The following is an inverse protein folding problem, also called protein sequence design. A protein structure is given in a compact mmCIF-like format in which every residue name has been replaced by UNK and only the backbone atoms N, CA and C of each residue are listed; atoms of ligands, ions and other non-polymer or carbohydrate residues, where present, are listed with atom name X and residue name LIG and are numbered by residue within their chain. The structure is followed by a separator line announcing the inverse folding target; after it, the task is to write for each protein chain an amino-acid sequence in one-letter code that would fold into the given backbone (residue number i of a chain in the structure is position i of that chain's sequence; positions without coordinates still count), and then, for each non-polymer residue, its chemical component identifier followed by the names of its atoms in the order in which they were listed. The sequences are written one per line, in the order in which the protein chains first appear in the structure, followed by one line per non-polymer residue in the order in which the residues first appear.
data_IF_531383241955
#
_entry.id   IF_531383241955
#
_cell.length_a   1.000
_cell.length_b   1.000
_cell.length_c   1.000
_cell.angle_alpha   90.00
_cell.angle_beta   90.00
_cell.angle_gamma   90.00
#
_symmetry.space_group_name_H-M   'P 1'
#
loop_
_entity.id
_entity.type
_entity.pdbx_description
1 polymer ?
#
# COMPACT_ATOMS: atom_id res chain seq x y z
N UNK A 1 6.95 29.77 16.18
CA UNK A 1 5.83 29.83 15.75
C UNK A 1 5.39 29.18 14.24
N UNK A 2 6.48 29.57 12.66
CA UNK A 2 6.16 29.15 11.19
C UNK A 2 6.68 27.67 11.22
N UNK A 3 7.63 27.37 11.97
CA UNK A 3 8.69 26.40 11.96
C UNK A 3 7.50 25.00 12.57
N UNK A 4 7.29 25.14 13.91
CA UNK A 4 6.19 24.32 14.56
C UNK A 4 4.75 23.93 14.02
N UNK A 5 4.00 25.01 13.46
CA UNK A 5 2.53 24.97 12.69
C UNK A 5 3.90 23.92 11.26
N UNK A 6 4.31 24.16 10.76
CA UNK A 6 5.09 22.80 9.71
C UNK A 6 5.14 21.40 9.88
N UNK A 7 5.64 21.60 11.39
CA UNK A 7 6.07 20.50 11.76
C UNK A 7 4.76 19.75 12.25
N UNK A 8 4.08 20.38 12.69
CA UNK A 8 2.73 20.29 13.42
C UNK A 8 1.99 19.37 12.21
N UNK A 9 1.97 20.06 10.98
CA UNK A 9 1.01 19.65 9.91
C UNK A 9 1.82 18.55 9.24
N UNK A 10 3.36 18.23 8.97
CA UNK A 10 3.90 17.56 8.59
C UNK A 10 3.68 15.99 9.44
N UNK A 11 3.18 16.50 10.57
CA UNK A 11 2.93 14.88 11.75
C UNK A 11 1.34 15.08 11.85
N UNK A 12 0.46 15.87 11.81
CA UNK A 12 -0.52 15.05 11.36
C UNK A 12 -0.95 14.58 9.62
N UNK A 13 -0.17 15.25 8.82
CA UNK A 13 -0.26 14.41 7.75
C UNK A 13 0.44 12.89 7.60
N UNK A 14 1.38 12.82 8.29
CA UNK A 14 1.76 11.56 8.83
C UNK A 14 0.46 10.25 9.70
N UNK A 15 -0.26 10.85 10.35
CA UNK A 15 -1.06 9.99 10.77
C UNK A 15 -2.53 9.80 9.87
N UNK A 16 -2.42 10.56 9.23
CA UNK A 16 -3.94 10.31 8.05
C UNK A 16 -3.23 10.38 6.68
N UNK A 17 -4.16 8.96 5.88
CA UNK A 17 -3.45 9.19 4.79
C UNK A 17 -4.23 10.05 3.73
N UNK A 18 -3.59 10.83 2.65
CA UNK A 18 -3.88 11.30 1.39
C UNK A 18 -5.38 10.99 1.38
N UNK A 19 -6.58 12.47 1.10
CA UNK A 19 -8.01 11.87 0.77
C UNK A 19 -8.21 11.02 -0.43
N UNK A 20 -7.01 11.26 -1.46
CA UNK A 20 -7.03 10.40 -2.38
C UNK A 20 -7.17 8.73 -2.19
N UNK A 21 -5.90 8.55 -1.16
CA UNK A 21 -5.38 7.21 -1.24
C UNK A 21 -6.07 6.79 0.06
N UNK A 22 -6.91 7.03 1.10
CA UNK A 22 -8.36 7.01 1.43
C UNK A 22 -9.58 6.41 0.85
N UNK A 23 -10.15 7.26 -0.23
CA UNK A 23 -11.07 7.17 -0.94
C UNK A 23 -10.56 5.65 -1.64
N UNK A 24 -9.82 5.63 -2.34
CA UNK A 24 -9.24 4.41 -2.78
C UNK A 24 -8.66 3.13 -2.22
N UNK A 25 -8.65 3.18 -0.56
CA UNK A 25 -8.90 2.02 0.25
C UNK A 25 -9.80 1.75 0.77
N UNK A 26 -10.88 2.69 0.56
CA UNK A 26 -12.15 2.25 1.09
C UNK A 26 -12.95 1.92 0.04
N UNK A 27 -12.47 2.10 -1.29
CA UNK A 27 -13.25 1.57 -2.36
C UNK A 27 -12.51 0.08 -2.86
N UNK A 28 -11.20 -0.18 -2.53
CA UNK A 28 -10.50 -1.38 -2.33
C UNK A 28 -11.12 -2.58 -1.24
N UNK A 29 -11.76 -1.99 -0.34
CA UNK A 29 -12.15 -2.75 0.69
C UNK A 29 -13.86 -2.92 0.67
N UNK A 30 -14.34 -2.32 -0.42
CA UNK A 30 -15.71 -3.13 -1.20
C UNK A 30 -15.55 -3.77 -2.06
N UNK A 31 -14.63 -3.30 -2.79
CA UNK A 31 -14.31 -4.40 -3.98
C UNK A 31 -13.91 -6.00 -2.91
N UNK A 32 -12.87 -6.19 -2.11
CA UNK A 32 -12.41 -7.51 -1.43
C UNK A 32 -14.05 -8.09 -1.12
N UNK A 33 -15.18 -7.63 -0.34
CA UNK A 33 -15.74 -7.64 0.05
C UNK A 33 -17.08 -8.60 -1.24
N UNK A 34 -17.02 -7.95 -2.18
CA UNK A 34 -17.79 -8.23 -3.41
C UNK A 34 -16.87 -9.11 -3.84
N UNK A 35 -15.48 -9.73 -4.31
CA UNK A 35 -15.28 -11.25 -4.34
C UNK A 35 -15.82 -11.88 -3.14
N UNK A 36 -16.00 -11.64 -2.33
CA UNK A 36 -16.29 -12.81 -1.34
C UNK A 36 -15.44 -13.51 -0.11
N UNK A 37 -14.37 -12.09 0.24
CA UNK A 37 -13.51 -12.16 0.91
C UNK A 37 -14.01 -12.12 2.56
N UNK A 38 -13.53 -13.12 3.30
CA UNK A 38 -14.13 -13.05 5.18
C UNK A 38 -13.25 -11.49 5.30
N UNK A 39 -14.37 -11.45 6.49
CA UNK A 39 -14.15 -10.07 6.98
C UNK A 39 -12.41 -10.11 7.78
N UNK A 40 -11.80 -11.04 8.16
CA UNK A 40 -10.26 -10.55 8.41
C UNK A 40 -9.53 -10.86 7.44
N UNK A 41 -10.03 -11.64 6.59
CA UNK A 41 -8.97 -11.61 5.08
C UNK A 41 -9.16 -9.60 4.62
N UNK A 42 -10.15 -9.66 4.44
CA UNK A 42 -10.61 -8.27 3.86
C UNK A 42 -9.68 -7.16 5.02
N UNK A 43 -9.94 -7.33 6.39
CA UNK A 43 -9.39 -6.43 7.65
C UNK A 43 -7.78 -6.52 6.93
N UNK A 44 -7.35 -7.84 6.89
CA UNK A 44 -5.42 -7.53 6.73
C UNK A 44 -5.40 -7.38 5.47
N UNK A 45 -5.98 -7.86 4.24
CA UNK A 45 -5.75 -6.81 3.45
C UNK A 45 -5.78 -5.09 3.33
N UNK A 46 -6.95 -4.83 3.71
CA UNK A 46 -6.71 -3.47 3.99
C UNK A 46 -5.69 -2.56 5.07
N UNK A 47 -5.10 -3.49 5.89
CA UNK A 47 -4.35 -3.07 6.63
C UNK A 47 -2.88 -3.11 6.21
N UNK A 48 -2.49 -4.05 5.15
CA UNK A 48 -1.56 -4.21 4.61
C UNK A 48 -1.01 -2.77 3.23
N UNK A 49 -2.30 -2.88 2.51
CA UNK A 49 -2.64 -1.53 2.23
C UNK A 49 -2.25 0.11 2.66
N UNK A 50 -3.02 0.06 3.74
CA UNK A 50 -2.74 1.23 4.39
C UNK A 50 -1.08 1.59 4.94
N UNK A 51 -0.51 0.39 5.45
CA UNK A 51 0.95 0.65 5.62
C UNK A 51 1.88 0.56 4.60
N UNK A 52 1.44 0.60 2.98
CA UNK A 52 1.99 0.67 2.32
C UNK A 52 2.14 2.01 1.52
N UNK A 53 0.52 2.63 1.46
CA UNK A 53 0.49 3.83 1.37
C UNK A 53 0.80 4.93 2.33
N UNK A 54 1.08 4.64 3.37
CA UNK A 54 2.21 5.80 4.39
C UNK A 54 3.18 5.44 4.45
N UNK A 55 3.94 4.04 3.45
CA UNK A 55 5.62 4.03 2.74
C UNK A 55 5.39 4.98 2.04
N UNK A 56 4.78 5.02 1.26
CA UNK A 56 4.57 6.25 0.02
C UNK A 56 4.44 7.45 0.01
N UNK A 57 3.69 7.48 1.19
CA UNK A 57 3.45 8.73 1.55
C UNK A 57 5.03 9.65 1.59
N UNK A 58 5.52 8.33 2.74
CA UNK A 58 7.01 9.23 3.24
C UNK A 58 8.00 8.89 1.83
N UNK A 59 7.81 8.56 0.58
CA UNK A 59 8.46 9.06 -0.22
C UNK A 59 7.93 9.98 -1.26
N UNK A 60 7.33 10.83 -0.79
CA UNK A 60 6.28 11.23 -1.81
C UNK A 60 5.68 11.15 -2.83
N UNK A 61 5.52 9.70 -2.71
CA UNK A 61 4.36 9.29 -4.14
C UNK A 61 3.03 8.89 -3.50
N UNK A 62 2.41 8.72 -4.72
CA UNK A 62 1.07 7.86 -5.12
C UNK A 62 0.80 6.37 -5.39
N UNK A 63 -0.25 5.92 -5.46
CA UNK A 63 -0.14 4.32 -5.78
C UNK A 63 0.00 4.32 -7.21
N UNK A 64 -0.18 5.07 -7.54
CA UNK A 64 -0.22 5.13 -9.73
C UNK A 64 1.81 5.48 -10.28
N UNK A 65 2.67 6.12 -8.95
CA UNK A 65 4.04 6.02 -9.25
C UNK A 65 4.57 4.86 -8.92
N UNK A 66 4.29 3.92 -8.68
CA UNK A 66 5.02 2.49 -8.24
C UNK A 66 5.33 1.54 -9.63
N UNK A 67 6.42 1.85 -9.13
CA UNK A 67 7.84 0.60 -10.49
C UNK A 67 8.15 -0.40 -9.30
N UNK A 68 9.20 -1.15 -9.92
CA UNK A 68 9.86 -1.86 -9.38
C UNK A 68 10.64 -1.95 -8.46
N UNK A 69 11.71 -0.86 -8.24
CA UNK A 69 12.21 -0.10 -7.22
C UNK A 69 11.71 0.70 -6.07
N UNK A 70 10.31 1.03 -6.39
CA UNK A 70 9.59 1.61 -4.78
C UNK A 70 9.33 0.18 -4.11
N UNK A 71 8.86 -0.74 -5.23
CA UNK A 71 8.56 -2.08 -4.73
C UNK A 71 9.66 -2.97 -3.81
N UNK A 72 10.54 -2.94 -4.44
CA UNK A 72 11.85 -3.31 -3.71
C UNK A 72 12.37 -2.66 -2.61
N UNK A 73 11.89 -1.40 -2.47
CA UNK A 73 12.25 -0.20 -1.41
C UNK A 73 11.75 -0.10 -0.05
N UNK A 74 10.19 -1.02 -0.57
CA UNK A 74 9.48 -1.83 0.47
C UNK A 74 9.40 -2.91 0.88
N UNK A 75 10.57 -3.84 0.16
CA UNK A 75 10.54 -5.04 0.71
C UNK A 75 11.22 -4.68 1.44
N UNK A 76 12.38 -3.65 1.53
CA UNK A 76 13.65 -3.85 2.32
C UNK A 76 13.13 -2.69 3.40
N UNK A 77 12.12 -2.01 3.64
CA UNK A 77 11.46 -1.46 4.71
C UNK A 77 10.93 -2.37 5.56
N UNK A 78 9.94 -3.27 4.96
CA UNK A 78 9.59 -4.43 5.67
C UNK A 78 10.81 -5.23 6.47
N UNK A 79 11.42 -5.93 5.49
CA UNK A 79 13.00 -6.98 6.60
C UNK A 79 13.40 -6.01 7.33
N UNK A 80 14.04 -5.27 6.69
CA UNK A 80 15.10 -4.09 7.86
C UNK A 80 14.85 -3.54 8.67
N UNK A 81 13.46 -2.87 8.44
CA UNK A 81 13.44 -1.51 9.11
C UNK A 81 12.15 -1.99 10.36
N UNK A 82 11.06 -2.97 10.10
CA UNK A 82 10.00 -3.11 10.31
C UNK A 82 10.10 -4.42 10.91
N UNK A 83 11.09 -5.62 10.49
CA UNK A 83 11.62 -6.73 11.05
C UNK A 83 10.58 -7.97 11.01
N UNK A 84 9.64 -7.56 9.52
CA UNK A 84 8.26 -8.83 9.74
C UNK A 84 8.89 -10.02 9.20
N UNK A 85 8.54 -11.12 9.35
CA UNK A 85 8.80 -12.37 8.94
C UNK A 85 8.41 -12.39 7.60
N UNK A 86 8.88 -13.26 6.91
CA UNK A 86 9.11 -13.91 5.32
C UNK A 86 7.60 -14.12 5.12
N UNK A 87 6.87 -14.82 5.40
CA UNK A 87 5.02 -15.04 5.61
C UNK A 87 4.66 -13.94 5.55
N UNK A 88 4.37 -12.82 6.62
CA UNK A 88 3.87 -11.39 7.04
C UNK A 88 4.49 -10.90 5.56
N UNK A 89 5.87 -10.61 4.72
CA UNK A 89 6.21 -10.46 3.82
C UNK A 89 5.04 -10.60 2.42
N UNK A 90 5.29 -12.21 2.19
CA UNK A 90 4.27 -12.37 1.22
C UNK A 90 2.85 -12.22 1.41
N UNK A 91 2.39 -12.13 2.75
CA UNK A 91 0.75 -11.93 2.83
C UNK A 91 0.65 -10.53 2.24
N UNK A 92 1.42 -9.59 2.70
CA UNK A 92 1.67 -8.03 2.54
C UNK A 92 1.44 -8.34 1.00
N UNK A 93 2.68 -8.53 0.12
CA UNK A 93 2.46 -8.82 -1.33
C UNK A 93 1.47 -9.24 -1.91
N UNK A 94 0.33 -10.24 -1.56
CA UNK A 94 -0.67 -10.95 -1.99
C UNK A 94 -1.68 -9.37 -1.78
N UNK A 95 -1.77 -8.64 -0.76
CA UNK A 95 -3.13 -7.53 -0.65
C UNK A 95 -2.00 -6.67 -1.86
N UNK A 96 -1.55 -6.79 -2.03
CA UNK A 96 -0.62 -5.67 -3.02
C UNK A 96 -0.80 -6.02 -3.92
N UNK A 97 -0.89 -7.05 -4.50
CA UNK A 97 -1.07 -7.50 -5.76
C UNK A 97 -2.50 -7.91 -5.91
N UNK A 98 -3.78 -7.81 -5.01
CA UNK A 98 -4.88 -7.73 -5.25
C UNK A 98 -5.09 -6.13 -5.53
N UNK A 99 -4.63 -5.26 -4.57
CA UNK A 99 -4.67 -4.28 -4.72
C UNK A 99 -5.07 -3.50 -6.53
N UNK A 100 -3.55 -3.66 -6.89
CA UNK A 100 -3.10 -3.18 -8.19
C UNK A 100 -3.67 -4.37 -9.87
N UNK A 101 -4.66 -5.54 -8.85
CA UNK A 101 -5.21 -5.89 -10.27
C UNK A 101 -6.54 -5.24 -10.39
N UNK A 102 -7.03 -5.03 -9.02
CA UNK A 102 -8.28 -3.92 -8.91
C UNK A 102 -7.82 -2.73 -9.51
N UNK A 103 -6.95 -2.20 -9.23
CA UNK A 103 -6.59 -1.01 -10.48
C UNK A 103 -6.51 -1.19 -12.06
N UNK A 104 -6.00 -1.85 -12.18
CA UNK A 104 -5.67 -2.19 -13.68
C UNK A 104 -7.23 -2.75 -13.97
N UNK A 105 -8.15 -3.55 -13.56
CA UNK A 105 -9.47 -3.92 -13.75
C UNK A 105 -10.49 -2.73 -13.51
N UNK A 106 -10.15 -1.59 -13.06
CA UNK A 106 -10.67 -0.23 -13.03
C UNK A 106 -10.28 0.99 -14.34
N UNK A 107 -9.63 0.38 -15.06
CA UNK A 107 -8.42 1.07 -16.42
C UNK A 107 -7.47 2.12 -15.30
N UNK A 108 -7.73 2.03 -14.47
CA UNK A 108 -6.60 3.17 -13.62
C UNK A 108 -5.44 3.00 -13.83
N UNK A 109 -4.40 1.85 -14.29
CA UNK A 109 -3.20 1.45 -14.51
C UNK A 109 -2.99 0.50 -16.18
N UNK A 110 -2.25 0.58 -16.35
CA UNK A 110 -2.01 -0.18 -17.23
C UNK A 110 -1.50 -1.57 -17.39
N UNK A 111 -0.20 -1.86 -16.25
CA UNK A 111 0.07 -2.54 -15.83
C UNK A 111 -0.05 -3.13 -14.29
N UNK A 112 0.26 -4.42 -13.63
CA UNK A 112 0.25 -4.51 -12.62
C UNK A 112 1.95 -4.91 -12.28
N UNK A 113 2.55 -3.95 -11.33
CA UNK A 113 4.02 -3.82 -11.30
C UNK A 113 4.06 -4.77 -10.16
N UNK A 114 3.39 -5.35 -9.16
CA UNK A 114 3.90 -6.04 -8.19
C UNK A 114 3.69 -7.31 -8.85
N UNK A 115 3.78 -8.08 -9.73
CA UNK A 115 3.51 -9.51 -10.26
C UNK A 115 4.99 -10.19 -10.41
N UNK A 116 6.15 -9.10 -11.20
CA UNK A 116 7.00 -9.48 -11.24
C UNK A 116 8.17 -9.47 -10.35
N UNK A 117 8.03 -8.62 -9.22
CA UNK A 117 8.59 -8.53 -7.66
C UNK A 117 8.68 -9.49 -7.08
N UNK A 118 7.14 -10.01 -7.12
CA UNK A 118 6.69 -11.15 -6.25
C UNK A 118 7.53 -12.23 -6.70
N UNK A 119 7.14 -12.60 -7.85
CA UNK A 119 8.07 -13.64 -8.88
C UNK A 119 9.14 -13.98 -8.54
N UNK A 120 10.16 -12.85 -8.11
CA UNK A 120 11.33 -12.59 -7.82
C UNK A 120 11.84 -12.52 -6.20
N UNK A 121 11.09 -12.27 -5.35
CA UNK A 121 11.18 -12.50 -4.38
C UNK A 121 10.82 -13.14 -3.43
N UNK A 122 9.36 -13.57 -3.55
CA UNK A 122 8.47 -14.29 -3.17
C UNK A 122 8.04 -15.50 -3.63
#
# INVERSE_FOLDING_TARGET
MRAEVSEKREMMSSVLLDPEMFDLLDKFKVECNLQGMSKSSTTSYVSSMRIFMFFLMSKRKTVFEVDKDVLKSYIDYLINQRKIAYRTLSYNFSALAAFYEWLLFENKIKENPVQAVRKRYL
#
